data_IF_539942556981
#
_entry.id   IF_539942556981
#
_cell.length_a   1.000
_cell.length_b   1.000
_cell.length_c   1.000
_cell.angle_alpha   90.00
_cell.angle_beta   90.00
_cell.angle_gamma   90.00
#
_symmetry.space_group_name_H-M   'P 1'
#
loop_
_entity.id
_entity.type
_entity.pdbx_description
1 polymer ?
#
# COMPACT_ATOMS: atom_id res chain seq x y z
N UNK A 1 9.64 -4.18 2.23
CA UNK A 1 7.81 -4.79 1.90
C UNK A 1 7.42 -3.32 1.56
N UNK A 2 6.78 -3.49 0.21
CA UNK A 2 6.63 -2.02 -0.26
C UNK A 2 5.78 -0.83 0.91
N UNK A 3 5.32 -1.03 1.50
CA UNK A 3 4.21 -0.53 2.61
C UNK A 3 5.40 0.41 3.05
N UNK A 4 6.60 -0.38 3.33
CA UNK A 4 7.12 0.93 3.77
C UNK A 4 8.26 1.95 2.63
N UNK A 5 7.81 2.06 1.55
CA UNK A 5 7.70 3.17 0.17
C UNK A 5 6.67 3.70 0.23
N UNK A 6 5.45 3.18 0.83
CA UNK A 6 3.75 3.56 0.51
C UNK A 6 3.76 5.28 0.54
N UNK A 7 4.32 6.04 1.67
CA UNK A 7 4.70 7.30 1.54
C UNK A 7 5.18 8.29 0.15
N UNK A 8 6.13 7.58 0.22
CA UNK A 8 7.32 7.97 -0.59
C UNK A 8 6.89 7.76 -2.01
N UNK A 9 6.18 6.60 -2.67
CA UNK A 9 5.88 6.49 -3.92
C UNK A 9 4.57 7.56 -4.37
N UNK A 10 4.01 7.50 -3.00
CA UNK A 10 2.53 8.45 -2.67
C UNK A 10 3.06 9.83 -3.45
N UNK A 11 4.40 10.25 -2.50
CA UNK A 11 4.85 12.15 -3.00
C UNK A 11 5.06 11.84 -4.01
N UNK A 12 5.87 10.67 -4.95
CA UNK A 12 6.19 10.72 -6.08
C UNK A 12 5.19 10.79 -7.36
N UNK A 13 4.00 10.13 -6.96
CA UNK A 13 2.96 10.02 -8.17
C UNK A 13 2.74 11.86 -7.71
N UNK A 14 2.25 12.34 -6.34
CA UNK A 14 1.92 13.76 -6.36
C UNK A 14 2.73 14.88 -6.93
N UNK A 15 3.53 14.53 -7.30
CA UNK A 15 4.77 15.81 -7.71
C UNK A 15 4.78 15.12 -9.39
N UNK A 16 4.48 14.65 -9.99
CA UNK A 16 4.70 14.18 -10.86
C UNK A 16 3.82 15.19 -12.13
N UNK A 17 4.87 15.82 -12.81
CA UNK A 17 4.02 17.29 -13.85
C UNK A 17 3.24 16.38 -14.79
N UNK A 18 2.97 15.35 -14.80
CA UNK A 18 2.00 15.07 -15.42
C UNK A 18 0.18 14.34 -14.84
N UNK A 19 -0.28 14.90 -15.89
CA UNK A 19 -1.78 14.43 -15.57
C UNK A 19 -2.03 12.96 -15.89
N UNK A 20 -2.24 12.31 -14.40
CA UNK A 20 -2.23 11.03 -14.06
C UNK A 20 -3.98 10.35 -14.54
N UNK A 21 -4.14 9.68 -15.46
CA UNK A 21 -5.86 9.41 -15.42
C UNK A 21 -6.61 9.47 -13.76
N UNK A 22 -7.45 10.28 -14.16
CA UNK A 22 -8.59 10.38 -12.98
C UNK A 22 -9.42 8.98 -13.01
N UNK A 23 -9.64 8.64 -14.24
CA UNK A 23 -10.76 7.66 -13.90
C UNK A 23 -10.02 6.16 -14.65
N UNK A 24 -8.83 5.71 -13.87
CA UNK A 24 -8.94 4.47 -13.94
C UNK A 24 -9.57 3.55 -13.29
N UNK A 25 -10.79 3.20 -13.92
CA UNK A 25 -11.96 2.73 -13.54
C UNK A 25 -11.28 1.13 -13.31
N UNK A 26 -11.74 0.04 -13.04
CA UNK A 26 -10.79 -1.16 -12.67
C UNK A 26 -11.12 -2.34 -14.01
N UNK A 27 -12.05 -1.89 -14.49
CA UNK A 27 -12.44 -2.14 -16.30
C UNK A 27 -11.33 -2.06 -17.28
N UNK A 28 -11.05 -0.64 -17.33
CA UNK A 28 -9.78 0.02 -18.03
C UNK A 28 -8.58 -0.21 -17.27
N UNK A 29 -8.09 -0.48 -16.47
CA UNK A 29 -6.99 -0.98 -15.69
C UNK A 29 -5.81 -1.92 -16.41
N UNK A 30 -6.68 -2.73 -16.90
CA UNK A 30 -6.00 -4.02 -18.32
C UNK A 30 -5.72 -3.50 -19.40
N UNK A 31 -6.11 -2.44 -20.02
CA UNK A 31 -6.13 -2.06 -21.13
C UNK A 31 -5.05 -0.60 -21.48
N UNK A 32 -5.17 -0.24 -19.98
CA UNK A 32 -4.21 1.18 -19.42
C UNK A 32 -3.13 0.20 -19.66
N UNK A 33 -2.82 -0.32 -18.73
CA UNK A 33 -1.46 -1.79 -18.55
C UNK A 33 -1.25 -2.02 -19.87
N UNK A 34 -1.43 -2.37 -20.59
CA UNK A 34 -1.31 -3.13 -22.01
C UNK A 34 -0.87 -2.16 -23.02
N UNK A 35 -1.18 -0.90 -22.75
CA UNK A 35 -1.05 0.14 -23.58
C UNK A 35 0.34 1.19 -23.13
N UNK A 36 0.55 0.87 -21.86
CA UNK A 36 2.36 1.18 -21.45
C UNK A 36 3.53 0.06 -21.96
N UNK A 37 3.00 -0.98 -22.33
CA UNK A 37 3.83 -2.09 -23.00
C UNK A 37 4.03 -2.09 -24.33
N UNK A 38 3.53 -1.63 -24.51
CA UNK A 38 3.70 -0.87 -26.55
C UNK A 38 4.63 0.07 -26.66
N UNK A 39 6.07 -0.19 -27.24
CA UNK A 39 7.11 0.34 -27.56
C UNK A 39 7.24 1.50 -28.75
N UNK A 40 7.45 2.76 -28.14
CA UNK A 40 7.48 3.66 -29.25
C UNK A 40 9.10 4.29 -29.43
N UNK A 41 9.24 5.02 -29.47
CA UNK A 41 11.12 5.45 -30.05
C UNK A 41 11.27 6.86 -29.63
N UNK A 42 10.24 7.59 -28.94
CA UNK A 42 10.70 8.74 -27.91
C UNK A 42 11.08 8.00 -26.39
N UNK A 43 12.28 7.40 -26.10
CA UNK A 43 12.02 6.41 -25.14
C UNK A 43 12.64 7.48 -23.61
N UNK A 44 12.62 8.38 -23.41
CA UNK A 44 13.26 8.94 -21.90
C UNK A 44 11.57 9.11 -21.93
N UNK A 45 11.04 9.87 -22.09
CA UNK A 45 9.76 11.10 -21.78
C UNK A 45 8.64 9.95 -21.55
N UNK A 46 8.62 8.79 -22.36
CA UNK A 46 7.46 7.78 -22.77
C UNK A 46 7.74 6.86 -21.35
N UNK A 47 9.58 6.69 -21.00
CA UNK A 47 9.42 5.34 -20.53
C UNK A 47 9.24 6.05 -18.73
N UNK A 48 9.10 7.26 -18.24
CA UNK A 48 8.96 8.04 -17.57
C UNK A 48 7.47 8.30 -16.80
N UNK A 49 6.70 8.28 -17.81
CA UNK A 49 4.96 8.75 -17.76
C UNK A 49 4.64 7.28 -18.00
N UNK A 50 5.24 5.81 -18.13
CA UNK A 50 4.77 4.62 -18.18
C UNK A 50 5.13 4.42 -16.69
N UNK A 51 6.57 4.20 -15.78
CA UNK A 51 6.51 4.05 -14.29
C UNK A 51 5.81 5.18 -13.50
N UNK A 52 5.28 6.24 -14.02
CA UNK A 52 4.71 6.87 -13.14
C UNK A 52 3.27 6.39 -13.11
N UNK A 53 2.52 6.10 -14.01
CA UNK A 53 1.22 5.52 -14.47
C UNK A 53 1.36 4.03 -13.85
N UNK A 54 2.23 3.11 -13.69
CA UNK A 54 2.68 2.25 -12.97
C UNK A 54 2.43 1.96 -11.39
N UNK A 55 3.28 2.73 -11.07
CA UNK A 55 3.01 3.19 -10.19
C UNK A 55 1.58 4.14 -9.29
N UNK A 56 1.15 4.53 -9.68
CA UNK A 56 -0.13 4.85 -9.52
C UNK A 56 -0.91 4.03 -9.32
N UNK A 57 -1.44 3.10 -10.45
CA UNK A 57 -1.86 2.02 -10.45
C UNK A 57 -2.00 1.21 -9.13
N UNK A 58 -0.90 0.83 -9.10
CA UNK A 58 -0.28 -0.09 -7.83
C UNK A 58 -0.69 0.44 -6.64
N UNK A 59 -0.64 2.30 -6.14
CA UNK A 59 -0.76 2.75 -4.77
C UNK A 59 -2.17 2.95 -4.86
N UNK A 60 -2.95 2.67 -6.13
CA UNK A 60 -4.40 2.59 -5.88
C UNK A 60 -4.92 1.42 -5.71
N UNK A 61 -4.57 0.10 -6.25
CA UNK A 61 -4.80 -0.77 -5.51
C UNK A 61 -4.85 -1.03 -3.89
N UNK A 62 -3.34 -0.72 -3.59
CA UNK A 62 -3.15 -0.72 -1.83
C UNK A 62 -3.87 0.15 -1.40
N UNK A 63 -4.48 1.06 -1.67
CA UNK A 63 -5.32 1.94 -0.65
C UNK A 63 -6.34 0.89 -1.02
N UNK A 64 -7.04 0.51 -1.51
CA UNK A 64 -8.71 -0.65 -1.49
C UNK A 64 -8.02 -1.89 -0.92
N UNK A 65 -6.90 -2.41 -0.37
CA UNK A 65 -6.23 -3.36 0.46
C UNK A 65 -6.22 -3.29 1.47
N UNK A 66 -5.98 -1.72 1.44
CA UNK A 66 -5.97 -1.25 3.21
C UNK A 66 -7.14 -0.78 3.50
N UNK A 67 -8.35 -0.44 2.77
CA UNK A 67 -9.69 -0.51 3.79
C UNK A 67 -10.08 -1.11 3.65
N UNK A 68 -9.90 -2.50 2.20
CA UNK A 68 -10.53 -4.11 3.04
C UNK A 68 -9.72 -4.34 4.25
N UNK A 69 -8.69 -4.86 4.45
CA UNK A 69 -7.59 -4.52 5.96
C UNK A 69 -8.84 -3.83 7.15
N UNK A 70 -8.77 -2.78 7.05
CA UNK A 70 -9.67 -2.47 7.93
C UNK A 70 -10.48 -2.82 8.19
N UNK A 71 -11.96 -3.08 7.52
CA UNK A 71 -13.01 -3.93 7.79
C UNK A 71 -12.79 -4.80 8.28
N UNK A 72 -11.87 -5.67 7.88
CA UNK A 72 -11.73 -7.03 8.44
C UNK A 72 -11.00 -7.09 9.77
N UNK A 73 -10.48 -6.09 10.54
CA UNK A 73 -9.86 -5.74 11.29
C UNK A 73 -11.26 -5.38 12.45
N UNK A 74 -12.19 -4.69 11.81
CA UNK A 74 -13.03 -4.20 12.49
C UNK A 74 -13.93 -5.33 12.91
N UNK A 75 -14.42 -5.97 12.06
CA UNK A 75 -15.31 -7.21 11.63
C UNK A 75 -14.97 -8.58 12.84
N UNK A 76 -13.38 -8.65 12.60
CA UNK A 76 -12.89 -9.50 13.31
C UNK A 76 -13.15 -10.41 14.67
N UNK A 77 -13.88 -9.16 15.86
CA UNK A 77 -14.13 -9.53 16.77
C UNK A 77 -12.89 -9.85 17.81
N UNK A 78 -11.47 -9.59 17.22
CA UNK A 78 -10.18 -9.83 17.75
C UNK A 78 -9.76 -8.65 18.47
N UNK A 79 -9.31 -8.29 19.49
CA UNK A 79 -8.95 -7.18 20.30
C UNK A 79 -7.25 -7.22 19.32
N UNK A 80 -6.35 -7.85 18.98
CA UNK A 80 -5.51 -7.94 18.69
C UNK A 80 -5.28 -7.84 17.31
N UNK A 81 -6.70 -7.98 16.20
CA UNK A 81 -6.33 -7.73 14.65
C UNK A 81 -6.63 -5.86 14.61
N UNK A 82 -7.70 -5.04 15.72
CA UNK A 82 -8.03 -3.68 15.92
C UNK A 82 -6.39 -3.10 16.44
N UNK A 83 -5.74 -3.64 17.26
CA UNK A 83 -4.51 -3.08 17.82
C UNK A 83 -3.87 -3.26 16.38
N UNK A 84 -3.67 -4.06 15.50
CA UNK A 84 -2.60 -4.57 14.22
C UNK A 84 -2.60 -3.22 13.57
N UNK A 85 -4.40 -3.08 12.93
CA UNK A 85 -4.96 -2.12 11.97
C UNK A 85 -4.19 -0.82 12.84
N UNK A 86 -4.46 -0.17 13.85
CA UNK A 86 -3.97 1.02 14.36
C UNK A 86 -2.49 0.94 14.39
N UNK A 87 -1.55 0.03 14.87
CA UNK A 87 0.07 0.07 15.03
C UNK A 87 0.08 0.36 13.27
N UNK A 88 -0.29 -0.40 12.51
CA UNK A 88 -0.15 0.04 11.10
C UNK A 88 -0.45 1.27 10.35
N UNK A 89 -1.45 1.74 10.80
CA UNK A 89 -1.79 3.60 10.38
C UNK A 89 -1.28 4.34 11.60
N UNK A 90 -0.57 4.01 12.51
CA UNK A 90 0.24 5.36 13.19
C UNK A 90 1.78 5.02 12.84
N UNK A 91 2.01 3.73 12.08
CA UNK A 91 3.81 3.94 11.25
C UNK A 91 3.52 4.10 10.14
N UNK A 92 2.93 4.13 9.32
CA UNK A 92 2.84 4.39 7.68
C UNK A 92 2.39 5.81 7.56
N UNK A 93 1.35 5.84 7.99
CA UNK A 93 0.45 7.02 8.09
C UNK A 93 0.87 8.02 9.24
N UNK A 94 1.04 8.08 9.97
CA UNK A 94 1.40 9.28 11.00
C UNK A 94 2.43 9.46 11.42
N UNK A 95 3.66 8.44 10.99
CA UNK A 95 4.96 8.43 11.21
C UNK A 95 5.58 8.35 12.68
N UNK A 96 4.26 7.48 13.79
CA UNK A 96 5.00 7.37 15.49
C UNK A 96 6.26 6.72 15.23
N UNK A 97 6.52 7.27 16.27
CA UNK A 97 7.93 5.97 17.10
C UNK A 97 7.24 4.89 18.06
N UNK A 98 8.53 3.77 17.63
CA UNK A 98 8.17 2.58 17.88
C UNK A 98 7.48 2.81 19.83
N UNK A 99 8.24 3.61 20.56
CA UNK A 99 8.56 3.81 21.95
C UNK A 99 6.74 4.22 22.21
N UNK A 100 6.43 4.88 21.60
CA UNK A 100 5.40 5.93 21.81
C UNK A 100 3.95 4.87 21.42
N UNK A 101 4.28 4.14 20.65
CA UNK A 101 3.40 3.10 20.31
C UNK A 101 2.77 1.75 20.95
N UNK A 102 4.54 1.23 21.59
CA UNK A 102 4.31 0.10 22.48
C UNK A 102 3.51 1.03 23.92
N UNK A 103 3.52 2.44 24.46
CA UNK A 103 3.23 2.61 25.08
C UNK A 103 1.78 2.92 25.32
N UNK A 104 1.12 3.85 24.51
CA UNK A 104 -0.28 4.00 24.11
C UNK A 104 -0.61 2.54 23.89
N UNK A 105 -0.36 1.33 23.22
CA UNK A 105 -0.88 0.29 23.49
C UNK A 105 -0.90 -0.71 24.06
N UNK A 106 -0.14 0.24 25.11
CA UNK A 106 0.60 -0.81 26.88
C UNK A 106 0.62 -2.32 26.14
N UNK A 107 1.81 -2.39 25.22
CA UNK A 107 2.58 -3.85 24.91
C UNK A 107 4.04 -3.63 24.79
N UNK A 108 4.84 -4.93 24.78
CA UNK A 108 6.21 -4.38 24.79
C UNK A 108 6.64 -4.71 23.29
N UNK A 109 8.07 -4.27 22.89
CA UNK A 109 8.75 -4.09 21.52
C UNK A 109 8.82 -5.64 20.74
N UNK A 110 8.82 -6.56 21.79
CA UNK A 110 8.55 -8.17 20.92
C UNK A 110 7.17 -8.24 19.91
N UNK A 111 5.69 -8.03 21.30
CA UNK A 111 4.34 -8.10 20.97
C UNK A 111 4.78 -6.83 19.74
N UNK A 112 4.92 -5.81 19.40
CA UNK A 112 5.19 -4.73 18.60
C UNK A 112 4.89 -5.45 17.45
N UNK A 113 6.39 -5.82 17.06
CA UNK A 113 7.14 -6.54 16.26
C UNK A 113 6.30 -7.95 15.92
N UNK A 114 5.80 -8.68 16.34
CA UNK A 114 5.00 -9.43 15.63
C UNK A 114 3.92 -9.05 15.32
N UNK A 115 3.24 -8.45 16.26
CA UNK A 115 2.35 -7.59 15.34
C UNK A 115 2.13 -6.64 14.34
N UNK A 116 3.22 -6.33 13.44
CA UNK A 116 3.90 -5.55 12.61
C UNK A 116 3.75 -7.09 11.42
N UNK A 117 4.29 -7.87 12.08
CA UNK A 117 4.58 -9.42 11.04
C UNK A 117 3.24 -9.89 10.49
N UNK A 118 2.42 -10.02 11.48
CA UNK A 118 1.22 -10.74 11.41
C UNK A 118 0.15 -9.93 10.54
N UNK A 119 0.40 -8.28 10.88
CA UNK A 119 -0.21 -7.03 9.58
C UNK A 119 0.35 -7.50 8.62
N UNK A 120 1.49 -7.29 7.87
CA UNK A 120 2.47 -7.11 7.04
C UNK A 120 2.08 -8.44 6.61
N UNK A 121 1.79 -9.73 6.34
CA UNK A 121 1.30 -11.09 5.91
C UNK A 121 -0.07 -11.12 5.22
N UNK A 122 -0.97 -10.66 6.56
CA UNK A 122 -2.26 -10.69 5.73
C UNK A 122 -2.61 -9.30 4.87
N UNK A 123 -1.83 -8.36 4.79
CA UNK A 123 -1.78 -7.36 4.04
C UNK A 123 -1.30 -7.60 2.46
N UNK A 124 0.19 -8.90 2.73
CA UNK A 124 0.68 -9.02 1.56
C UNK A 124 -0.10 -9.86 0.74
N UNK A 125 -1.20 -11.23 1.55
CA UNK A 125 -2.23 -11.56 0.99
C UNK A 125 -3.22 -11.24 0.17
N UNK A 126 -3.77 -9.77 1.02
CA UNK A 126 -4.74 -9.04 0.11
C UNK A 126 -4.45 -8.19 -1.20
N UNK A 127 -2.84 -8.08 -0.94
CA UNK A 127 -2.18 -7.19 -1.95
C UNK A 127 -1.99 -7.77 -3.09
N UNK A 128 -1.57 -9.16 -3.03
CA UNK A 128 -0.68 -10.02 -4.10
C UNK A 128 -1.43 -11.11 -4.55
N UNK A 129 -2.44 -11.91 -3.70
CA UNK A 129 -3.35 -12.99 -3.54
C UNK A 129 -2.71 -13.99 -3.34
N UNK A 130 -2.88 -15.10 -3.93
CA UNK A 130 -1.43 -16.45 -3.51
C UNK A 130 -0.39 -15.96 -3.89
N UNK A 131 0.06 -15.29 -4.42
CA UNK A 131 1.59 -14.93 -4.24
C UNK A 131 2.09 -14.63 -3.21
N UNK A 132 1.15 -13.58 -2.56
CA UNK A 132 1.31 -12.48 -1.30
C UNK A 132 1.60 -14.19 0.13
N UNK A 133 1.31 -15.01 0.24
CA UNK A 133 1.41 -15.99 1.01
C UNK A 133 2.38 -17.05 0.84
N UNK A 134 3.37 -16.56 0.39
CA UNK A 134 4.94 -17.35 -0.02
C UNK A 134 5.73 -17.13 1.04
#
# INVERSE_FOLDING_TARGET
MLLKHYPLLKEHCRESVFDLPKAITTERVVDVLDSLECYSSDIYIESIKKSVTRTYIILAHIDQMLKLYKIYCETSGKVEDERRYRIIQAVYFDGLKLADLCESEGIDESTYYRDIREACSKLSALIFGIDGIS
#
